data_IF_380303372485
#
_entry.id   IF_380303372485
#
_cell.length_a   1.000
_cell.length_b   1.000
_cell.length_c   1.000
_cell.angle_alpha   90.00
_cell.angle_beta   90.00
_cell.angle_gamma   90.00
#
_symmetry.space_group_name_H-M   'P 1'
#
loop_
_entity.id
_entity.type
_entity.pdbx_description
1 polymer ?
#
# COMPACT_ATOMS: atom_id res chain seq x y z
N UNK A 1 21.12 -17.40 -14.41
CA UNK A 1 21.60 -15.93 -13.17
C UNK A 1 20.41 -15.25 -13.07
N UNK A 2 19.86 -14.63 -12.17
CA UNK A 2 18.85 -13.74 -12.21
C UNK A 2 20.14 -12.32 -12.51
N UNK A 3 19.82 -11.33 -13.32
CA UNK A 3 20.82 -10.32 -13.87
C UNK A 3 20.48 -8.83 -12.21
N UNK A 4 21.60 -8.48 -11.60
CA UNK A 4 21.32 -7.86 -11.06
C UNK A 4 21.40 -6.23 -11.46
N UNK A 5 21.41 -5.78 -13.06
CA UNK A 5 21.25 -4.81 -13.60
C UNK A 5 20.00 -3.72 -13.07
N UNK A 6 20.59 -2.51 -13.24
CA UNK A 6 19.38 -1.54 -13.10
C UNK A 6 18.56 -1.52 -14.22
N UNK A 7 18.52 -2.08 -15.28
CA UNK A 7 17.19 -2.45 -16.60
C UNK A 7 16.90 -3.66 -15.91
N UNK A 8 16.99 -4.46 -15.13
CA UNK A 8 16.51 -5.51 -14.82
C UNK A 8 15.15 -5.16 -13.32
N UNK A 9 15.69 -4.06 -12.51
CA UNK A 9 15.32 -4.02 -11.20
C UNK A 9 14.12 -2.82 -11.40
N UNK A 10 14.59 -1.74 -12.74
CA UNK A 10 13.47 -0.79 -12.90
C UNK A 10 11.82 -1.24 -13.41
N UNK A 11 11.55 -2.25 -14.23
CA UNK A 11 10.33 -2.88 -13.95
C UNK A 11 9.54 -3.22 -12.37
N UNK A 12 10.45 -4.04 -12.08
CA UNK A 12 10.11 -4.60 -10.44
C UNK A 12 9.99 -3.11 -9.48
N UNK A 13 10.83 -2.52 -9.41
CA UNK A 13 10.55 -1.18 -8.92
C UNK A 13 9.29 -0.57 -8.98
N UNK A 14 8.87 -0.17 -10.13
CA UNK A 14 7.96 0.07 -10.75
C UNK A 14 6.54 -0.35 -10.25
N UNK A 15 6.60 -2.02 -10.43
CA UNK A 15 5.63 -2.16 -10.18
C UNK A 15 5.09 -2.59 -8.70
N UNK A 16 6.17 -2.60 -8.02
CA UNK A 16 5.74 -2.14 -6.26
C UNK A 16 5.66 -0.76 -6.31
N UNK A 17 5.98 -0.12 -6.80
CA UNK A 17 5.38 1.38 -7.04
C UNK A 17 3.90 1.62 -7.08
N UNK A 18 3.49 1.06 -8.24
CA UNK A 18 1.79 1.02 -8.77
C UNK A 18 1.41 -0.11 -7.92
N UNK A 19 1.38 -1.47 -7.38
CA UNK A 19 0.82 -2.02 -6.40
C UNK A 19 0.95 -1.21 -4.77
N UNK A 20 1.85 -0.24 -4.23
CA UNK A 20 1.77 0.45 -3.00
C UNK A 20 0.57 1.64 -3.46
N UNK A 21 0.56 2.48 -4.47
CA UNK A 21 -0.39 3.66 -4.90
C UNK A 21 -1.88 2.76 -5.43
N UNK A 22 -1.85 1.43 -5.82
CA UNK A 22 -3.09 1.37 -5.57
C UNK A 22 -4.06 0.27 -4.26
N UNK A 23 -2.86 0.18 -3.31
CA UNK A 23 -3.23 -0.18 -1.91
C UNK A 23 -3.30 0.75 -1.33
N UNK A 24 -2.83 2.24 -1.57
CA UNK A 24 -3.34 3.24 -1.11
C UNK A 24 -5.16 3.70 -1.11
N UNK A 25 -4.96 4.18 -2.37
CA UNK A 25 -6.41 3.93 -2.86
C UNK A 25 -7.23 3.00 -2.35
N UNK A 26 -7.20 1.78 -2.04
CA UNK A 26 -8.19 0.90 -1.56
C UNK A 26 -7.94 0.83 0.52
N UNK A 27 -7.17 1.71 0.89
CA UNK A 27 -7.19 2.00 2.07
C UNK A 27 -7.82 3.16 2.07
N UNK A 28 -7.85 4.04 1.43
CA UNK A 28 -8.24 5.14 1.91
C UNK A 28 -9.80 5.09 1.45
N UNK A 29 -10.18 4.44 0.29
CA UNK A 29 -11.84 3.96 0.29
C UNK A 29 -12.30 3.55 1.56
N UNK A 30 -11.65 2.58 2.02
CA UNK A 30 -12.09 1.94 3.55
C UNK A 30 -12.24 2.54 4.20
N UNK A 31 -11.57 3.50 4.57
CA UNK A 31 -11.83 5.33 5.46
C UNK A 31 -13.23 5.81 5.04
N UNK A 32 -12.82 6.14 3.67
CA UNK A 32 -14.19 6.74 3.66
C UNK A 32 -15.77 6.31 4.03
N UNK A 33 -15.93 4.65 3.67
CA UNK A 33 -16.37 3.98 4.03
C UNK A 33 -17.05 3.81 5.58
N UNK A 34 -15.92 4.00 6.60
CA UNK A 34 -16.27 3.93 7.49
C UNK A 34 -15.66 2.98 8.52
N UNK A 35 -15.00 1.85 7.60
CA UNK A 35 -14.19 0.88 8.42
C UNK A 35 -12.95 1.81 9.29
N UNK A 36 -12.71 1.30 10.57
CA UNK A 36 -11.78 2.24 10.93
C UNK A 36 -10.45 1.62 11.72
N UNK A 37 -10.72 0.01 11.86
CA UNK A 37 -8.86 -0.83 12.49
C UNK A 37 -8.66 -1.37 11.07
N UNK A 38 -7.91 -1.71 11.34
CA UNK A 38 -6.92 -2.57 10.41
C UNK A 38 -7.18 -4.05 10.08
N UNK A 39 -8.17 -4.60 11.22
CA UNK A 39 -8.51 -5.85 10.50
C UNK A 39 -10.10 -5.91 9.65
N UNK A 40 -10.79 -4.84 10.15
CA UNK A 40 -11.64 -4.51 9.07
C UNK A 40 -10.89 -3.78 7.45
N UNK A 41 -10.19 -3.87 7.63
CA UNK A 41 -9.21 -3.04 6.34
C UNK A 41 -9.05 -4.41 5.60
N UNK A 42 -8.25 -4.80 6.29
CA UNK A 42 -7.22 -6.09 6.02
C UNK A 42 -8.70 -6.94 5.20
N UNK A 43 -9.99 -7.19 5.51
CA UNK A 43 -10.98 -7.84 5.45
C UNK A 43 -11.50 -7.44 4.14
N UNK A 44 -11.86 -6.20 4.10
CA UNK A 44 -12.17 -5.62 3.21
C UNK A 44 -11.49 -5.83 1.58
N UNK A 45 -10.07 -5.15 2.20
CA UNK A 45 -9.34 -5.20 0.52
C UNK A 45 -8.32 -6.14 0.22
N UNK A 46 -8.29 -7.52 1.32
CA UNK A 46 -7.50 -8.48 1.26
C UNK A 46 -5.94 -8.29 1.01
N UNK A 47 -5.52 -6.77 1.77
CA UNK A 47 -4.07 -6.74 2.23
C UNK A 47 -3.21 -6.83 2.79
N UNK A 48 -2.50 -7.62 2.97
CA UNK A 48 -1.45 -7.39 4.37
C UNK A 48 -1.24 -6.55 5.19
N UNK A 49 -1.44 -7.47 7.07
CA UNK A 49 -1.53 -6.49 7.47
C UNK A 49 0.10 -5.19 7.44
N UNK A 50 0.75 -5.83 7.27
CA UNK A 50 2.03 -4.82 7.00
C UNK A 50 1.59 -3.93 6.16
N UNK A 51 1.36 -4.17 5.02
CA UNK A 51 0.81 -3.16 4.23
C UNK A 51 -0.04 -2.03 4.39
N UNK A 52 -1.28 -2.32 4.48
CA UNK A 52 -2.17 -1.76 5.62
C UNK A 52 -1.83 -1.11 6.37
N UNK A 53 -1.25 -1.35 7.67
CA UNK A 53 0.05 -0.67 8.11
C UNK A 53 0.46 0.56 8.02
N UNK A 54 1.49 0.30 6.65
CA UNK A 54 2.06 1.05 6.06
C UNK A 54 1.32 2.18 5.54
N UNK A 55 0.33 1.77 4.70
CA UNK A 55 -0.26 3.02 4.12
C UNK A 55 -0.83 3.41 5.29
N UNK A 56 -1.88 3.23 5.98
CA UNK A 56 -1.98 3.85 7.13
C UNK A 56 -1.39 5.28 7.80
N UNK A 57 0.13 4.55 8.22
CA UNK A 57 0.94 5.55 8.75
C UNK A 57 1.53 6.27 7.53
N UNK A 58 1.51 6.02 6.09
CA UNK A 58 2.04 6.94 5.24
C UNK A 58 0.80 8.26 5.46
N UNK A 59 -0.34 8.04 5.13
CA UNK A 59 -1.50 8.59 5.22
C UNK A 59 -1.62 9.47 6.25
N UNK A 60 -1.20 8.97 7.27
CA UNK A 60 -1.40 9.95 9.12
C UNK A 60 0.19 10.76 8.54
N UNK A 61 1.11 11.12 8.11
CA UNK A 61 1.87 11.84 7.89
C UNK A 61 1.73 12.65 7.07
N UNK A 62 0.83 12.50 6.40
CA UNK A 62 0.65 13.60 4.88
C UNK A 62 -0.18 14.07 5.73
N UNK A 63 -1.58 13.55 6.49
CA UNK A 63 -2.31 14.99 7.40
C UNK A 63 -1.56 15.40 8.39
N UNK A 64 -0.78 14.86 8.99
CA UNK A 64 0.36 15.68 9.93
C UNK A 64 0.89 16.63 9.35
N UNK A 65 1.24 17.59 8.52
CA UNK A 65 1.26 18.56 7.88
C UNK A 65 0.42 19.49 7.12
#
# INVERSE_FOLDING_TARGET
MLSTSSEALIPIAEFFKVLSEVSRIQVLCCLKLGDKNVTEIIKATGLGQANVSKQLKELANLRGH
#
